data_IF_961050496191
#
_entry.id   IF_961050496191
#
_cell.length_a   1.000
_cell.length_b   1.000
_cell.length_c   1.000
_cell.angle_alpha   90.00
_cell.angle_beta   90.00
_cell.angle_gamma   90.00
#
_symmetry.space_group_name_H-M   'P 1'
#
loop_
_entity.id
_entity.type
_entity.pdbx_description
1 polymer ?
#
# COMPACT_ATOMS: atom_id res chain seq x y z
N UNK A 1 29.62 29.65 56.26
CA UNK A 1 30.50 29.16 55.65
C UNK A 1 31.11 29.40 54.39
N UNK A 2 31.91 30.38 53.75
CA UNK A 2 32.30 31.23 52.29
C UNK A 2 31.29 30.88 51.26
N UNK A 3 30.24 31.83 50.85
CA UNK A 3 31.25 32.78 49.39
C UNK A 3 31.66 32.05 48.51
N UNK A 4 31.32 32.60 47.12
CA UNK A 4 30.45 33.73 46.16
C UNK A 4 30.89 33.31 44.82
N UNK A 5 29.66 33.22 44.08
CA UNK A 5 30.39 33.80 42.92
C UNK A 5 30.50 32.63 41.77
N UNK A 6 30.43 32.47 40.69
CA UNK A 6 30.43 33.79 39.54
C UNK A 6 29.80 33.11 37.93
N UNK A 7 29.04 33.82 37.22
CA UNK A 7 29.18 33.05 35.82
C UNK A 7 30.50 32.92 34.84
N UNK A 8 30.31 32.38 34.34
CA UNK A 8 31.52 31.87 33.52
C UNK A 8 30.65 31.31 31.92
N UNK A 9 30.59 32.48 31.10
CA UNK A 9 30.31 32.11 29.92
C UNK A 9 31.65 31.50 29.18
N UNK A 10 32.11 30.56 28.24
CA UNK A 10 33.25 30.38 27.91
C UNK A 10 33.03 30.32 25.89
N UNK A 11 33.64 31.57 25.41
CA UNK A 11 33.93 31.58 23.75
C UNK A 11 34.62 30.36 23.78
N UNK A 12 34.34 29.91 22.85
CA UNK A 12 35.22 29.02 21.55
C UNK A 12 35.74 30.21 20.85
N UNK A 13 36.68 30.24 20.70
CA UNK A 13 37.79 31.01 20.00
C UNK A 13 37.65 30.50 18.78
N UNK A 14 37.31 31.64 17.55
CA UNK A 14 38.01 31.78 16.13
C UNK A 14 39.25 30.94 15.66
N UNK A 15 40.08 30.09 15.24
CA UNK A 15 41.20 30.20 14.91
C UNK A 15 41.11 29.78 13.27
N UNK A 16 41.35 31.08 12.94
CA UNK A 16 41.81 31.74 11.65
C UNK A 16 42.97 31.21 10.78
N UNK A 17 42.63 30.27 10.12
CA UNK A 17 43.67 29.50 9.05
C UNK A 17 43.03 30.19 7.43
N UNK A 18 44.32 31.68 7.44
CA UNK A 18 44.63 31.93 6.05
C UNK A 18 44.67 30.60 5.15
N UNK A 19 44.40 30.72 4.39
CA UNK A 19 44.89 30.35 2.47
C UNK A 19 44.35 31.03 1.77
N UNK A 20 45.52 31.36 1.10
CA UNK A 20 45.05 32.52 -0.64
C UNK A 20 44.36 32.04 -1.04
N UNK A 21 42.97 32.84 -1.81
CA UNK A 21 43.37 32.98 -3.08
C UNK A 21 42.99 31.66 -4.54
N UNK A 22 41.86 31.81 -4.65
CA UNK A 22 41.25 30.98 -6.29
C UNK A 22 39.35 31.03 -6.52
N UNK A 23 38.96 31.76 -6.97
CA UNK A 23 38.37 32.01 -7.87
C UNK A 23 38.04 31.02 -8.62
N UNK A 24 36.64 30.11 -8.59
CA UNK A 24 36.07 29.25 -9.70
C UNK A 24 34.51 29.21 -9.18
N UNK A 25 34.38 29.40 -10.25
CA UNK A 25 32.42 29.66 -10.24
C UNK A 25 32.25 27.61 -10.60
N UNK A 26 31.96 27.08 -9.51
CA UNK A 26 31.79 25.85 -9.94
C UNK A 26 30.34 25.51 -10.01
N UNK A 27 30.02 25.31 -11.62
CA UNK A 27 29.02 25.09 -12.29
C UNK A 27 28.37 23.94 -11.32
N UNK A 28 27.23 23.80 -10.81
CA UNK A 28 26.25 22.41 -9.95
C UNK A 28 25.80 21.69 -11.12
N UNK A 29 26.72 20.54 -11.76
CA UNK A 29 25.85 20.05 -12.45
C UNK A 29 24.26 19.17 -11.98
N UNK A 30 23.62 20.54 -11.83
CA UNK A 30 21.86 19.08 -11.81
C UNK A 30 22.13 18.02 -13.14
N UNK A 31 22.46 17.01 -12.95
CA UNK A 31 22.47 16.11 -13.79
C UNK A 31 21.04 15.76 -14.14
N UNK A 32 20.52 16.26 -14.92
CA UNK A 32 19.32 15.81 -15.80
C UNK A 32 19.06 14.34 -15.52
N UNK A 33 18.77 14.15 -14.49
CA UNK A 33 17.43 12.66 -15.04
C UNK A 33 16.80 12.97 -15.95
N UNK A 34 16.66 12.07 -16.81
CA UNK A 34 15.74 12.38 -17.51
C UNK A 34 14.30 11.68 -17.03
N UNK A 35 13.30 12.24 -17.56
CA UNK A 35 11.83 11.66 -17.37
C UNK A 35 12.06 10.11 -17.59
N UNK A 36 11.38 9.00 -16.98
CA UNK A 36 11.85 7.77 -17.43
C UNK A 36 10.50 7.53 -19.01
N UNK A 37 11.39 6.69 -19.56
CA UNK A 37 10.65 6.65 -21.21
C UNK A 37 8.89 6.02 -20.82
N UNK A 38 8.55 6.97 -22.20
CA UNK A 38 7.05 6.26 -21.87
C UNK A 38 6.40 4.75 -21.77
N UNK A 39 5.72 4.55 -21.64
CA UNK A 39 5.44 3.10 -22.04
C UNK A 39 5.36 2.92 -23.26
N UNK A 40 5.38 1.99 -24.06
CA UNK A 40 5.64 1.57 -25.27
C UNK A 40 4.30 0.65 -25.70
N UNK A 41 3.57 0.79 -26.74
CA UNK A 41 2.23 0.32 -27.22
C UNK A 41 2.14 -1.28 -27.17
N UNK A 42 3.26 -1.62 -26.55
CA UNK A 42 3.65 -3.32 -26.97
C UNK A 42 3.72 -3.60 -25.36
N UNK A 43 4.33 -2.93 -24.23
CA UNK A 43 3.80 -3.22 -22.99
C UNK A 43 2.48 -3.81 -22.38
N UNK A 44 2.54 -4.78 -21.92
CA UNK A 44 1.04 -5.32 -21.23
C UNK A 44 0.93 -4.29 -20.33
N UNK A 45 -0.54 -4.26 -20.57
CA UNK A 45 -1.39 -3.72 -19.82
C UNK A 45 -2.45 -4.83 -19.08
N UNK A 46 -2.47 -3.88 -17.90
CA UNK A 46 -3.55 -4.47 -16.60
C UNK A 46 -4.95 -4.57 -17.20
N UNK A 47 -5.55 -5.50 -17.00
CA UNK A 47 -7.11 -5.23 -18.03
C UNK A 47 -7.68 -5.16 -16.47
N UNK A 48 -8.62 -4.58 -16.50
CA UNK A 48 -9.80 -4.08 -16.04
C UNK A 48 -11.23 -5.53 -15.64
N UNK A 49 -11.27 -5.81 -16.82
CA UNK A 49 -12.48 -7.20 -16.52
C UNK A 49 -12.22 -8.33 -16.13
N UNK A 50 -9.92 -8.51 -16.63
CA UNK A 50 -9.64 -9.63 -15.61
C UNK A 50 -9.31 -9.57 -14.10
N UNK A 51 -8.78 -8.10 -13.63
CA UNK A 51 -8.87 -7.21 -12.63
C UNK A 51 -10.13 -7.80 -11.88
N UNK A 52 -11.50 -7.88 -12.07
CA UNK A 52 -12.72 -7.63 -11.69
C UNK A 52 -13.06 -9.17 -11.13
N UNK A 53 -12.69 -10.06 -11.99
CA UNK A 53 -12.36 -11.57 -12.14
C UNK A 53 -11.86 -12.12 -11.05
N UNK A 54 -10.45 -11.47 -10.71
CA UNK A 54 -9.66 -11.95 -9.47
C UNK A 54 -10.34 -11.64 -8.59
N UNK A 55 -10.98 -10.52 -8.70
CA UNK A 55 -11.62 -10.15 -7.30
C UNK A 55 -12.35 -10.65 -6.78
N UNK A 56 -13.47 -11.04 -7.41
CA UNK A 56 -14.97 -11.81 -7.51
C UNK A 56 -14.30 -13.33 -6.96
N UNK A 57 -13.32 -13.72 -7.56
CA UNK A 57 -12.78 -14.65 -6.92
C UNK A 57 -12.33 -14.64 -5.32
N UNK A 58 -11.55 -13.59 -4.87
CA UNK A 58 -11.20 -13.73 -3.59
C UNK A 58 -12.56 -12.86 -2.68
N UNK A 59 -13.80 -12.81 -2.99
CA UNK A 59 -14.96 -12.57 -2.93
C UNK A 59 -15.30 -13.45 -2.36
N UNK A 60 -15.62 -14.63 -3.38
CA UNK A 60 -16.18 -16.09 -3.35
C UNK A 60 -15.49 -16.75 -2.51
N UNK A 61 -14.53 -17.03 -2.43
CA UNK A 61 -13.78 -17.69 -1.69
C UNK A 61 -13.12 -17.30 -0.09
N UNK A 62 -12.79 -16.34 -0.16
CA UNK A 62 -12.63 -15.67 1.20
C UNK A 62 -12.83 -14.99 1.96
N UNK A 63 -14.18 -13.81 1.61
CA UNK A 63 -15.16 -13.32 2.22
C UNK A 63 -16.34 -14.03 3.00
N UNK A 64 -16.08 -13.80 4.40
CA UNK A 64 -17.01 -14.43 4.98
C UNK A 64 -18.09 -13.52 5.27
N UNK A 65 -19.60 -14.15 5.04
CA UNK A 65 -20.72 -13.15 5.28
C UNK A 65 -20.89 -13.23 6.68
N UNK A 66 -21.10 -12.23 7.18
CA UNK A 66 -22.26 -12.14 8.60
C UNK A 66 -23.59 -12.64 8.24
N UNK A 67 -24.01 -12.74 9.41
CA UNK A 67 -25.74 -13.09 9.27
C UNK A 67 -26.84 -11.99 8.64
N UNK A 68 -26.33 -10.84 8.84
CA UNK A 68 -27.14 -9.48 8.00
C UNK A 68 -26.30 -9.32 6.76
N UNK A 69 -25.77 -10.07 5.99
CA UNK A 69 -24.87 -10.41 4.64
C UNK A 69 -24.21 -9.48 4.38
N UNK A 70 -23.36 -8.87 5.38
CA UNK A 70 -22.68 -7.67 5.12
C UNK A 70 -21.01 -8.71 4.80
N UNK A 71 -20.08 -8.60 4.53
CA UNK A 71 -18.97 -9.07 3.90
C UNK A 71 -17.97 -8.47 5.05
N UNK A 72 -17.40 -9.65 5.92
CA UNK A 72 -16.72 -9.30 7.15
C UNK A 72 -15.06 -8.89 5.95
N UNK A 73 -14.45 -7.91 6.58
CA UNK A 73 -12.98 -7.10 5.99
C UNK A 73 -11.98 -8.12 6.12
N UNK A 74 -11.42 -8.35 4.66
CA UNK A 74 -10.19 -9.15 4.43
C UNK A 74 -9.20 -8.26 3.58
N UNK A 75 -8.09 -8.84 3.42
CA UNK A 75 -7.29 -8.39 2.30
C UNK A 75 -6.25 -9.78 1.89
N UNK A 76 -6.22 -9.30 0.66
CA UNK A 76 -5.66 -10.56 0.08
C UNK A 76 -4.84 -9.62 -1.09
N UNK A 77 -3.34 -10.34 -1.17
CA UNK A 77 -2.79 -9.94 -2.54
C UNK A 77 -2.01 -11.55 -2.83
N UNK A 78 -1.60 -10.92 -4.50
CA UNK A 78 -0.89 -12.37 -5.51
C UNK A 78 -0.13 -11.73 -5.84
N UNK A 79 1.17 -12.46 -6.51
CA UNK A 79 1.86 -11.86 -7.30
C UNK A 79 2.15 -13.53 -8.05
N UNK A 80 1.59 -13.19 -9.40
CA UNK A 80 1.14 -14.16 -10.20
C UNK A 80 2.50 -14.22 -11.72
N UNK A 81 1.90 -14.71 -12.19
CA UNK A 81 2.59 -15.00 -14.00
C UNK A 81 2.01 -13.83 -14.87
N UNK A 82 2.74 -12.66 -15.17
CA UNK A 82 2.01 -11.63 -15.94
C UNK A 82 0.78 -11.56 -16.55
N UNK A 83 0.46 -12.55 -17.52
CA UNK A 83 -0.48 -13.29 -18.53
C UNK A 83 -1.94 -13.69 -18.05
N UNK A 84 -2.12 -13.71 -16.40
CA UNK A 84 -3.03 -14.04 -15.47
C UNK A 84 -3.85 -12.61 -15.11
N UNK A 85 -2.71 -11.69 -15.63
CA UNK A 85 -3.61 -10.33 -15.38
C UNK A 85 -3.95 -9.00 -16.15
N UNK A 86 -3.53 -9.95 -17.83
CA UNK A 86 -3.52 -9.56 -18.92
C UNK A 86 -5.04 -10.22 -19.63
N UNK A 87 -5.15 -11.74 -19.41
CA UNK A 87 -6.16 -12.60 -19.51
C UNK A 87 -6.34 -13.36 -17.96
N UNK A 88 -7.60 -13.21 -18.07
CA UNK A 88 -8.03 -14.15 -16.74
C UNK A 88 -8.05 -15.62 -16.73
N UNK A 89 -7.51 -17.03 -15.73
CA UNK A 89 -7.31 -18.01 -15.95
C UNK A 89 -7.76 -18.29 -14.64
N UNK A 90 -8.69 -19.63 -14.60
CA UNK A 90 -9.47 -20.07 -13.33
C UNK A 90 -7.78 -20.87 -12.27
N UNK A 91 -6.92 -20.86 -13.01
CA UNK A 91 -5.70 -21.68 -12.69
C UNK A 91 -4.72 -20.64 -12.09
N UNK A 92 -5.01 -19.51 -12.13
CA UNK A 92 -3.98 -18.36 -11.89
C UNK A 92 -3.56 -18.50 -10.05
N UNK A 93 -3.80 -19.55 -9.39
CA UNK A 93 -3.70 -19.39 -8.54
C UNK A 93 -2.80 -21.32 -7.91
N UNK A 94 -2.52 -21.77 -9.08
CA UNK A 94 -2.00 -23.32 -8.74
C UNK A 94 -1.30 -23.26 -8.14
N UNK A 95 -1.39 -24.20 -6.92
CA UNK A 95 -0.63 -24.65 -5.62
C UNK A 95 -1.00 -24.29 -4.69
N UNK A 96 -1.98 -23.07 -4.24
CA UNK A 96 -2.64 -22.23 -3.24
C UNK A 96 -3.98 -23.32 -2.92
N UNK A 97 -4.28 -24.14 -1.21
CA UNK A 97 -5.29 -24.54 -1.80
C UNK A 97 -6.34 -23.60 -0.87
N UNK A 98 -7.26 -23.32 -2.17
CA UNK A 98 -8.17 -22.06 -1.16
C UNK A 98 -8.55 -22.62 -0.12
N UNK A 99 -8.96 -23.88 0.18
CA UNK A 99 -9.81 -24.06 1.14
C UNK A 99 -8.50 -23.97 2.82
N UNK A 100 -7.91 -23.94 2.65
CA UNK A 100 -6.59 -24.06 3.45
C UNK A 100 -6.59 -22.37 3.84
N UNK A 101 -6.49 -21.61 2.77
CA UNK A 101 -6.28 -20.01 2.84
C UNK A 101 -7.69 -19.85 3.33
N UNK A 102 -8.74 -20.32 3.52
CA UNK A 102 -9.99 -19.74 4.29
C UNK A 102 -10.22 -20.16 5.52
N UNK A 103 -9.60 -21.02 5.73
CA UNK A 103 -8.94 -21.77 7.24
C UNK A 103 -8.87 -21.13 7.79
N UNK A 104 -7.15 -20.55 7.42
CA UNK A 104 -6.12 -19.94 8.36
C UNK A 104 -6.67 -18.28 8.71
N UNK A 105 -7.14 -17.72 7.50
CA UNK A 105 -7.93 -16.49 7.54
C UNK A 105 -9.29 -16.63 8.67
N UNK A 106 -9.69 -17.29 8.81
CA UNK A 106 -10.74 -17.54 9.43
C UNK A 106 -10.83 -17.91 11.32
N UNK A 107 -9.82 -18.60 11.11
CA UNK A 107 -9.00 -19.17 12.39
C UNK A 107 -7.96 -18.90 12.68
N UNK A 108 -7.77 -18.98 14.10
CA UNK A 108 -6.28 -18.72 14.91
C UNK A 108 -5.68 -17.65 14.14
N UNK A 109 -4.53 -17.49 13.78
CA UNK A 109 -4.04 -15.54 13.71
C UNK A 109 -4.57 -15.20 11.95
N UNK A 110 -5.42 -15.53 12.06
CA UNK A 110 -6.05 -15.26 10.59
C UNK A 110 -5.10 -14.51 9.65
N UNK A 111 -3.88 -15.11 9.53
CA UNK A 111 -3.13 -14.54 8.58
C UNK A 111 -2.71 -16.11 7.82
N UNK A 112 -2.80 -16.01 6.20
CA UNK A 112 -1.88 -16.68 5.28
C UNK A 112 -1.14 -16.41 4.61
N UNK A 113 0.47 -16.82 4.29
CA UNK A 113 1.27 -16.58 3.45
C UNK A 113 2.15 -18.11 3.05
N UNK A 114 1.59 -18.07 1.28
CA UNK A 114 1.66 -18.65 0.85
C UNK A 114 2.83 -18.49 -0.50
N UNK A 115 3.27 -19.07 -1.67
CA UNK A 115 3.87 -18.37 -2.59
C UNK A 115 3.45 -17.87 -3.46
N UNK A 116 1.87 -17.34 -3.80
CA UNK A 116 1.33 -16.82 -4.97
C UNK A 116 0.56 -16.10 -4.42
N UNK A 117 0.13 -16.19 -3.28
CA UNK A 117 -0.85 -15.86 -2.30
C UNK A 117 -0.61 -15.52 -0.64
N UNK A 118 -0.68 -14.35 -0.33
CA UNK A 118 -1.15 -14.36 0.93
C UNK A 118 -2.47 -13.48 1.57
N UNK A 119 -2.26 -13.78 2.74
CA UNK A 119 -3.89 -12.93 2.75
C UNK A 119 -4.68 -12.89 4.24
N UNK A 120 -4.88 -11.91 4.83
CA UNK A 120 -5.11 -11.52 6.47
C UNK A 120 -6.91 -11.07 6.60
N UNK A 121 -6.73 -11.17 7.74
CA UNK A 121 -8.27 -10.78 8.83
C UNK A 121 -7.80 -9.66 9.66
N UNK A 122 -8.37 -8.47 9.99
CA UNK A 122 -7.91 -7.93 10.69
C UNK A 122 -8.24 -8.60 12.18
N UNK A 123 -7.10 -8.45 13.21
CA UNK A 123 -6.82 -8.48 14.27
C UNK A 123 -7.30 -7.55 15.55
N UNK A 124 -8.15 -8.65 16.74
CA UNK A 124 -8.55 -7.85 17.67
C UNK A 124 -8.21 -8.15 19.01
N UNK A 125 -7.60 -7.03 19.24
CA UNK A 125 -7.20 -7.35 20.93
C UNK A 125 -8.12 -6.54 21.99
N UNK A 126 -7.85 -7.24 23.35
CA UNK A 126 -9.39 -6.64 24.12
C UNK A 126 -8.98 -5.51 24.67
N UNK A 127 -7.88 -4.65 24.88
CA UNK A 127 -7.34 -3.66 25.64
C UNK A 127 -6.49 -3.05 24.51
N UNK A 128 -5.90 -3.07 23.42
CA UNK A 128 -5.56 -2.35 22.10
C UNK A 128 -5.93 -2.12 20.69
N UNK A 129 -5.48 -1.25 20.02
CA UNK A 129 -6.10 -0.95 18.60
C UNK A 129 -6.75 -1.83 17.72
N UNK A 130 -7.16 -2.46 17.27
CA UNK A 130 -7.44 -3.60 15.83
C UNK A 130 -6.19 -3.17 15.04
N UNK A 131 -5.75 -4.36 14.46
CA UNK A 131 -4.90 -4.17 13.51
C UNK A 131 -5.57 -4.80 12.31
N UNK A 132 -5.83 -3.21 11.30
CA UNK A 132 -6.55 -3.42 9.78
C UNK A 132 -5.75 -4.96 9.22
N UNK A 133 -6.75 -5.24 8.48
CA UNK A 133 -6.39 -6.48 7.40
C UNK A 133 -4.93 -5.92 6.45
N UNK A 134 -4.98 -4.91 5.93
CA UNK A 134 -4.32 -4.40 5.14
C UNK A 134 -2.75 -3.96 5.60
N UNK A 135 -2.98 -3.92 6.55
CA UNK A 135 -1.73 -3.43 7.89
C UNK A 135 -0.77 -4.65 8.08
N UNK A 136 -1.65 -5.86 8.19
CA UNK A 136 -1.18 -7.47 8.53
C UNK A 136 -0.55 -7.86 7.76
N UNK A 137 -0.87 -7.53 6.22
CA UNK A 137 0.31 -7.92 4.96
C UNK A 137 1.40 -7.41 4.66
N UNK A 138 1.26 -5.93 5.00
CA UNK A 138 2.11 -4.69 4.56
C UNK A 138 3.25 -4.55 5.92
N UNK A 139 2.96 -5.00 7.08
CA UNK A 139 3.39 -4.69 8.61
C UNK A 139 4.92 -3.56 8.67
N UNK A 140 4.48 -1.80 9.47
CA UNK A 140 5.27 -1.16 8.94
C UNK A 140 6.57 -1.98 9.29
N UNK A 141 7.34 -0.69 7.92
CA UNK A 141 9.37 -1.34 7.86
C UNK A 141 9.66 -0.82 9.03
N UNK A 142 9.39 -0.86 9.90
CA UNK A 142 9.79 -0.71 11.47
C UNK A 142 11.70 -0.65 12.18
N UNK A 143 11.85 -1.55 11.03
CA UNK A 143 13.44 -1.85 10.81
C UNK A 143 13.22 -2.96 9.70
N UNK A 144 14.92 -2.56 9.08
CA UNK A 144 15.41 -2.81 7.54
C UNK A 144 15.47 -4.70 7.91
N UNK A 145 14.92 -5.38 9.00
CA UNK A 145 14.96 -6.75 9.11
C UNK A 145 14.11 -7.42 9.21
N UNK A 146 12.95 -6.82 8.84
CA UNK A 146 11.67 -7.32 9.37
C UNK A 146 10.83 -7.58 7.55
N UNK A 147 11.05 -9.08 7.01
CA UNK A 147 10.16 -9.04 6.15
C UNK A 147 9.07 -9.32 6.33
N UNK A 148 7.95 -8.46 5.64
CA UNK A 148 6.82 -8.47 5.74
C UNK A 148 6.13 -9.56 4.85
N UNK A 149 5.05 -10.21 5.11
CA UNK A 149 4.40 -10.98 4.35
C UNK A 149 3.85 -10.64 2.49
N UNK A 150 3.63 -9.06 2.50
CA UNK A 150 3.77 -8.63 1.27
C UNK A 150 5.44 -8.62 0.40
N UNK A 151 6.51 -8.19 1.40
CA UNK A 151 7.63 -8.43 0.89
C UNK A 151 8.38 -9.76 0.22
N UNK A 152 7.91 -10.52 0.74
CA UNK A 152 8.00 -11.76 0.60
C UNK A 152 7.51 -12.50 -0.51
N UNK A 153 6.54 -12.30 -0.75
CA UNK A 153 5.47 -12.14 -2.12
C UNK A 153 5.95 -11.59 -3.04
N UNK A 154 6.08 -10.24 -3.10
CA UNK A 154 6.99 -9.81 -4.31
C UNK A 154 8.58 -10.09 -4.09
N UNK A 155 9.25 -11.12 -3.42
CA UNK A 155 10.44 -11.32 -3.33
C UNK A 155 10.54 -12.78 -4.78
N UNK A 156 9.54 -13.60 -4.06
CA UNK A 156 9.22 -14.66 -5.36
C UNK A 156 9.19 -14.38 -6.65
N UNK A 157 8.71 -13.26 -7.72
CA UNK A 157 8.52 -12.97 -8.71
C UNK A 157 8.62 -11.66 -8.81
N UNK A 158 9.85 -11.18 -9.15
CA UNK A 158 10.22 -9.45 -9.53
C UNK A 158 9.42 -9.00 -10.69
N UNK A 159 8.78 -9.76 -11.39
CA UNK A 159 8.29 -9.30 -12.70
C UNK A 159 7.24 -9.77 -13.14
N UNK A 160 6.28 -10.45 -11.75
CA UNK A 160 5.04 -10.96 -11.85
C UNK A 160 4.41 -9.63 -12.05
N UNK A 161 2.75 -10.30 -12.26
CA UNK A 161 1.32 -9.40 -11.83
C UNK A 161 1.30 -9.87 -10.44
N UNK A 162 1.35 -8.40 -9.81
CA UNK A 162 0.59 -7.87 -8.58
C UNK A 162 -0.83 -7.45 -8.43
N UNK A 163 -1.42 -7.99 -7.48
CA UNK A 163 -2.89 -7.72 -7.28
C UNK A 163 -3.04 -7.58 -5.87
N UNK A 164 -2.81 -6.39 -5.00
CA UNK A 164 -2.99 -6.55 -3.80
C UNK A 164 -4.69 -5.88 -3.45
N UNK A 165 -5.09 -6.44 -3.04
CA UNK A 165 -6.83 -6.42 -2.50
C UNK A 165 -7.45 -5.99 -1.11
N UNK A 166 -8.03 -5.44 -0.86
CA UNK A 166 -8.69 -5.06 0.46
C UNK A 166 -10.10 -4.69 0.29
N UNK A 167 -11.02 -5.35 1.43
CA UNK A 167 -12.09 -5.17 1.20
C UNK A 167 -13.06 -3.70 1.63
N UNK A 168 -12.11 -2.83 2.36
CA UNK A 168 -12.42 -1.57 3.03
C UNK A 168 -11.35 -0.97 1.84
N UNK A 169 -11.55 0.33 1.60
CA UNK A 169 -10.19 1.42 1.17
C UNK A 169 -9.31 1.29 2.43
N UNK A 170 -8.18 1.92 2.09
CA UNK A 170 -6.91 1.86 3.55
C UNK A 170 -7.82 3.06 4.09
N UNK A 171 -8.36 3.41 5.52
CA UNK A 171 -8.94 4.44 6.61
C UNK A 171 -8.36 5.48 6.51
N UNK A 172 -8.95 6.76 6.60
CA UNK A 172 -8.38 8.28 6.89
C UNK A 172 -7.65 7.97 8.23
N UNK A 173 -8.41 7.17 9.30
CA UNK A 173 -7.66 8.03 10.62
C UNK A 173 -6.15 7.20 11.09
N UNK A 174 -6.29 6.09 9.91
CA UNK A 174 -4.59 5.12 10.82
C UNK A 174 -4.02 4.87 9.60
N UNK A 175 -4.90 4.23 8.19
CA UNK A 175 -3.99 4.23 7.71
C UNK A 175 -3.76 5.50 6.32
N UNK A 176 -4.49 5.91 6.45
CA UNK A 176 -3.57 7.51 5.16
C UNK A 176 -3.32 8.27 5.72
N UNK A 177 -3.70 8.76 7.26
CA UNK A 177 -3.01 9.68 8.28
C UNK A 177 -1.86 10.39 7.96
N UNK A 178 -1.44 11.58 7.84
CA UNK A 178 -0.59 11.65 7.81
C UNK A 178 0.19 12.63 8.72
N UNK A 179 -0.39 12.63 9.88
CA UNK A 179 -0.01 13.63 11.42
C UNK A 179 1.30 12.86 11.69
N UNK A 180 1.87 13.65 12.10
CA UNK A 180 3.33 13.15 12.58
C UNK A 180 3.05 12.33 14.16
N UNK A 181 3.92 11.28 14.29
CA UNK A 181 3.75 10.41 15.72
C UNK A 181 2.29 9.22 15.28
N UNK A 182 1.90 9.46 14.18
CA UNK A 182 0.65 8.24 13.70
C UNK A 182 1.73 7.16 12.31
N UNK A 183 1.63 6.07 13.04
CA UNK A 183 2.24 5.13 12.00
C UNK A 183 1.44 5.16 10.86
N UNK A 184 2.09 5.77 9.83
CA UNK A 184 0.93 5.42 8.67
C UNK A 184 1.78 4.05 7.33
N UNK A 185 1.99 2.91 8.14
CA UNK A 185 2.47 2.16 7.33
C UNK A 185 1.98 1.97 6.27
N UNK A 186 0.69 2.19 5.27
CA UNK A 186 0.41 2.04 4.10
C UNK A 186 1.28 2.75 3.20
N UNK A 187 1.05 3.84 3.58
CA UNK A 187 1.91 4.47 2.57
C UNK A 187 3.63 4.55 2.32
N UNK A 188 4.09 4.17 3.27
CA UNK A 188 5.21 3.63 3.52
C UNK A 188 5.63 2.56 2.52
N UNK A 189 4.93 1.76 3.09
CA UNK A 189 5.02 -0.06 2.44
C UNK A 189 4.69 0.07 1.09
N UNK A 190 3.95 0.79 0.82
CA UNK A 190 3.68 0.72 -0.56
C UNK A 190 4.19 1.15 -1.61
N UNK A 191 5.24 1.92 -0.91
CA UNK A 191 6.92 1.93 -1.56
C UNK A 191 7.49 0.50 -2.64
N UNK A 192 7.42 -0.54 -1.69
CA UNK A 192 7.61 -1.95 -2.03
C UNK A 192 6.64 -2.43 -3.67
N UNK A 193 5.73 -1.89 -4.06
CA UNK A 193 5.11 -2.35 -5.09
C UNK A 193 5.29 -1.10 -6.12
N UNK A 194 5.55 0.03 -5.65
CA UNK A 194 6.30 1.41 -6.95
C UNK A 194 7.65 0.69 -7.61
N UNK A 195 8.66 -0.12 -6.82
CA UNK A 195 9.33 -0.54 -7.01
C UNK A 195 9.09 -2.29 -7.99
N UNK A 196 8.40 -2.61 -7.72
CA UNK A 196 8.04 -4.17 -8.58
C UNK A 196 8.07 -3.42 -9.73
N UNK A 197 8.80 -4.86 -10.85
CA UNK A 197 8.81 -4.53 -12.19
C UNK A 197 7.79 -4.44 -13.13
N UNK A 198 6.61 -5.66 -12.89
CA UNK A 198 5.81 -6.11 -13.08
C UNK A 198 4.75 -5.26 -13.29
N UNK A 199 3.30 -5.67 -14.23
CA UNK A 199 2.04 -5.16 -13.74
C UNK A 199 1.35 -4.99 -11.87
N UNK A 200 0.85 -4.63 -11.34
CA UNK A 200 0.13 -3.70 -10.30
C UNK A 200 -0.69 -3.09 -10.18
N UNK A 201 -1.40 -3.32 -9.41
CA UNK A 201 -2.79 -3.02 -8.57
C UNK A 201 -3.00 -3.10 -7.18
N UNK A 202 -3.57 -2.01 -6.48
CA UNK A 202 -3.47 -1.41 -5.80
C UNK A 202 -5.69 -1.69 -5.63
N UNK A 203 -6.48 -2.98 -5.23
CA UNK A 203 -7.26 -2.77 -5.47
C UNK A 203 -8.58 -2.49 -4.33
N UNK A 204 -9.71 -1.93 -3.85
CA UNK A 204 -10.44 -1.85 -2.70
C UNK A 204 -12.15 -2.03 -3.44
N UNK A 205 -13.12 -2.59 -2.65
CA UNK A 205 -14.26 -3.18 -2.50
C UNK A 205 -15.63 -1.84 -2.20
N UNK A 206 -14.84 -1.41 -1.19
CA UNK A 206 -15.65 -0.40 -0.62
C UNK A 206 -15.11 0.82 0.27
N UNK A 207 -15.35 1.90 0.19
CA UNK A 207 -15.11 2.75 1.40
C UNK A 207 -15.34 2.57 2.31
N UNK A 208 -14.47 3.00 3.41
CA UNK A 208 -14.05 2.40 4.82
C UNK A 208 -15.64 3.09 5.49
N UNK A 209 -16.55 2.45 6.10
CA UNK A 209 -17.64 3.03 6.38
C UNK A 209 -17.38 4.43 7.37
N UNK A 210 -16.59 4.88 8.29
CA UNK A 210 -16.33 5.67 9.11
C UNK A 210 -15.95 7.25 7.97
N UNK A 211 -15.33 6.78 6.80
CA UNK A 211 -14.72 7.89 6.28
C UNK A 211 -15.82 8.45 4.78
N UNK A 212 -17.28 7.79 5.14
CA UNK A 212 -18.42 7.63 4.23
C UNK A 212 -18.98 9.39 4.86
N UNK A 213 -19.17 10.28 3.88
CA UNK A 213 -19.37 11.53 4.28
C UNK A 213 -19.09 12.72 3.65
N UNK A 214 -20.38 13.56 3.34
CA UNK A 214 -19.12 15.03 2.01
C UNK A 214 -18.45 15.32 3.05
N UNK A 215 -18.46 15.71 4.37
CA UNK A 215 -17.73 16.30 5.44
C UNK A 215 -16.34 15.75 5.32
N UNK A 216 -15.81 14.28 4.87
CA UNK A 216 -14.64 13.44 4.87
C UNK A 216 -14.05 13.40 2.86
N UNK A 217 -15.24 14.12 2.42
CA UNK A 217 -14.78 13.46 0.75
C UNK A 217 -13.52 13.73 0.26
N UNK A 218 -13.43 15.05 0.66
CA UNK A 218 -12.21 15.66 0.57
C UNK A 218 -10.96 15.25 0.74
N UNK A 219 -11.10 14.82 2.03
CA UNK A 219 -9.91 14.56 3.15
C UNK A 219 -9.46 13.09 2.30
N UNK A 220 -10.71 12.01 1.97
CA UNK A 220 -10.55 11.06 1.43
C UNK A 220 -9.91 10.76 -0.20
N UNK A 221 -10.55 11.92 -0.85
CA UNK A 221 -9.71 12.34 -2.16
C UNK A 221 -8.08 12.63 -1.84
N UNK A 222 -7.74 13.32 -1.07
CA UNK A 222 -6.48 13.86 -0.87
C UNK A 222 -5.92 12.30 -0.30
N UNK A 223 -6.17 11.52 0.21
CA UNK A 223 -5.41 10.23 1.52
C UNK A 223 -5.51 9.12 0.10
N UNK A 224 -6.52 8.98 -0.84
CA UNK A 224 -6.95 7.65 -1.93
C UNK A 224 -5.46 8.18 -3.34
N UNK A 225 -5.72 9.63 -3.32
CA UNK A 225 -4.99 10.38 -4.52
C UNK A 225 -3.24 10.08 -3.91
N UNK A 226 -2.65 10.40 -3.00
CA UNK A 226 -1.71 9.47 -2.03
C UNK A 226 -0.84 8.02 -2.88
N UNK A 227 -2.33 7.33 -2.66
CA UNK A 227 -2.09 6.07 -2.76
C UNK A 227 -1.76 5.39 -4.46
N UNK A 228 -2.93 6.66 -5.48
CA UNK A 228 -3.03 6.09 -6.69
C UNK A 228 -1.13 7.00 -7.59
N UNK A 229 -0.84 7.50 -6.29
CA UNK A 229 0.59 8.07 -7.08
C UNK A 229 1.74 7.71 -6.78
N UNK A 230 1.65 6.49 -6.04
CA UNK A 230 2.60 5.27 -6.11
C UNK A 230 1.87 3.69 -6.40
N UNK A 231 0.88 3.38 -7.19
CA UNK A 231 0.46 1.96 -6.96
C UNK A 231 -1.03 2.68 -8.29
N UNK A 232 -1.23 1.99 -8.96
CA UNK A 232 -2.39 1.75 -9.81
C UNK A 232 -3.93 1.56 -9.25
N UNK A 233 -4.77 2.57 -8.73
CA UNK A 233 -5.17 2.30 -7.46
C UNK A 233 -7.14 1.73 -8.40
N UNK A 234 -7.50 0.97 -7.85
CA UNK A 234 -8.93 0.62 -8.24
C UNK A 234 -9.57 0.43 -7.40
N UNK A 235 -11.25 1.19 -7.75
CA UNK A 235 -12.35 0.91 -6.91
C UNK A 235 -13.40 -0.78 -7.94
N UNK A 236 -13.08 -1.93 -7.29
CA UNK A 236 -13.96 -2.91 -7.71
C UNK A 236 -14.70 -3.23 -7.25
N UNK A 237 -16.49 -3.52 -8.06
CA UNK A 237 -17.37 -4.36 -7.62
C UNK A 237 -17.42 -5.55 -8.47
N UNK A 238 -18.31 -6.73 -8.38
CA UNK A 238 -18.24 -7.83 -8.38
C UNK A 238 -18.10 -8.25 -10.27
N UNK A 239 -18.77 -7.13 -11.15
CA UNK A 239 -18.67 -6.79 -12.05
C UNK A 239 -17.75 -6.38 -13.13
N UNK A 240 -17.16 -5.23 -12.62
CA UNK A 240 -16.09 -4.05 -13.26
C UNK A 240 -15.53 -3.15 -12.11
N UNK A 241 -14.07 -3.03 -13.05
CA UNK A 241 -13.47 -2.15 -12.11
C UNK A 241 -13.33 -0.74 -12.23
N UNK A 242 -12.59 0.61 -11.23
CA UNK A 242 -12.77 1.76 -12.30
C UNK A 242 -11.57 1.87 -11.36
N UNK A 243 -10.64 2.55 -12.28
CA UNK A 243 -9.59 3.12 -12.25
C UNK A 243 -9.21 4.41 -11.36
N UNK A 244 -9.16 4.87 -10.41
CA UNK A 244 -9.46 5.46 -9.08
C UNK A 244 -9.16 7.17 -9.43
N UNK A 245 -8.01 7.15 -9.92
CA UNK A 245 -7.33 8.53 -10.56
C UNK A 245 -7.17 8.33 -12.21
N UNK A 246 -8.19 9.76 -12.29
CA UNK A 246 -8.04 10.67 -13.69
C UNK A 246 -7.50 11.64 -13.71
N UNK A 247 -6.46 11.90 -14.67
CA UNK A 247 -6.01 13.18 -13.98
C UNK A 247 -5.11 13.28 -12.77
N UNK A 248 -5.52 14.41 -12.40
CA UNK A 248 -5.36 14.22 -10.84
C UNK A 248 -6.03 14.05 -9.72
N UNK A 249 -7.48 14.14 -10.43
CA UNK A 249 -8.63 13.63 -9.82
C UNK A 249 -9.24 12.40 -9.38
N UNK A 250 -9.38 12.09 -8.05
CA UNK A 250 -10.03 11.14 -8.00
C UNK A 250 -11.01 11.18 -8.60
N UNK A 251 -12.11 9.80 -9.00
CA UNK A 251 -12.91 9.86 -10.29
C UNK A 251 -14.45 9.62 -8.78
N UNK A 252 -15.50 9.61 -8.87
CA UNK A 252 -16.62 10.16 -7.63
C UNK A 252 -17.01 8.76 -6.93
N UNK A 253 -16.71 7.81 -8.11
CA UNK A 253 -17.20 6.37 -7.95
C UNK A 253 -16.12 5.75 -6.96
N UNK A 254 -14.78 5.77 -6.34
CA UNK A 254 -13.97 5.95 -5.69
C UNK A 254 -14.64 6.49 -4.56
N UNK A 255 -14.54 7.50 -3.94
CA UNK A 255 -15.63 7.99 -2.87
C UNK A 255 -16.86 7.68 -2.32
N UNK A 256 -17.09 6.83 -2.91
CA UNK A 256 -18.50 6.39 -1.93
C UNK A 256 -19.22 4.81 -2.61
N UNK A 257 -19.94 4.57 -1.40
CA UNK A 257 -20.56 2.86 -2.08
C UNK A 257 -21.07 2.51 -2.54
N UNK A 258 -22.32 3.71 -3.06
CA UNK A 258 -23.02 3.44 -4.47
C UNK A 258 -22.80 2.67 -5.66
#
# INVERSE_FOLDING_TARGET
MVYVGVRGWVLMAVLSLMIPGGLGVGRSDAGNIAPPPSPSSSDPVLNEATLAQIIRYFKTEYQKKQDNGKGVQFAAAINIAGRYCTAFDNNFLDGEDSAKVKEAINNGVKLYTGEKLVAARPQFFKRLPSIHSERRLLMCVDNNTFVTPMQNLLNNNQHGCVVFYTYNSPCLELCLNQTEGVQSCILDSLSMLTNHRGLKAFVFSQVYRNDIGEEKRDKLAAGLRLVAKQVPLYKCSDDSCVKCLSGNQIVPQCLSNT
#
